data_IF_276038882604
#
_entry.id   IF_276038882604
#
_cell.length_a   1.000
_cell.length_b   1.000
_cell.length_c   1.000
_cell.angle_alpha   90.00
_cell.angle_beta   90.00
_cell.angle_gamma   90.00
#
_symmetry.space_group_name_H-M   'P 1'
#
loop_
_entity.id
_entity.type
_entity.pdbx_description
1 polymer ?
#
# COMPACT_ATOMS: atom_id res chain seq x y z
N UNK A 1 3.09 -42.53 0.03
CA UNK A 1 1.87 -42.86 -0.23
C UNK A 1 1.68 -43.28 -1.88
N UNK A 2 2.00 -44.62 -2.50
CA UNK A 2 1.72 -45.24 -3.50
C UNK A 2 0.46 -44.92 -4.34
N UNK A 3 -1.04 -44.17 -3.72
CA UNK A 3 -1.78 -44.30 -4.12
C UNK A 3 -2.11 -42.84 -4.65
N UNK A 4 -1.31 -42.27 -4.57
CA UNK A 4 -0.85 -40.66 -4.71
C UNK A 4 -0.62 -40.09 -5.88
N UNK A 5 -1.32 -39.48 -6.66
CA UNK A 5 -0.66 -39.42 -8.41
C UNK A 5 -0.10 -37.72 -8.89
N UNK A 6 -0.64 -36.94 -8.05
CA UNK A 6 -0.39 -35.25 -8.22
C UNK A 6 -0.79 -35.12 -6.82
N UNK A 7 0.13 -33.55 -6.29
CA UNK A 7 -0.24 -32.97 -5.35
C UNK A 7 -1.09 -31.59 -5.54
N UNK A 8 -1.93 -30.92 -5.22
CA UNK A 8 -2.67 -29.85 -5.20
C UNK A 8 -2.06 -28.62 -4.55
N UNK A 9 -1.29 -27.87 -4.84
CA UNK A 9 -0.74 -26.53 -3.81
C UNK A 9 -2.17 -25.43 -4.33
N UNK A 10 -3.29 -25.51 -2.81
CA UNK A 10 -4.26 -24.92 -2.47
C UNK A 10 -3.38 -23.49 -1.67
N UNK A 11 -2.61 -23.46 -1.40
CA UNK A 11 -2.25 -22.22 -0.09
C UNK A 11 -2.69 -21.20 -0.63
N UNK A 12 -2.44 -19.85 0.03
CA UNK A 12 -2.52 -18.13 -0.84
C UNK A 12 -1.96 -18.26 -1.65
N UNK A 13 -2.82 -17.35 -2.77
CA UNK A 13 -2.66 -16.96 -4.13
C UNK A 13 -1.26 -15.54 -4.03
N UNK A 14 -0.83 -16.01 -3.34
CA UNK A 14 0.42 -14.73 -3.14
C UNK A 14 1.80 -15.66 -2.91
N UNK A 15 3.13 -14.22 -2.83
CA UNK A 15 4.24 -15.06 -2.76
C UNK A 15 4.36 -15.82 -1.26
N UNK A 16 3.96 -15.37 -0.25
CA UNK A 16 4.64 -16.38 1.27
C UNK A 16 3.38 -17.43 1.11
N UNK A 17 2.38 -17.36 0.38
CA UNK A 17 1.60 -18.48 0.27
C UNK A 17 2.41 -19.75 -0.62
N UNK A 18 3.03 -19.33 -1.52
CA UNK A 18 3.59 -20.39 -2.51
C UNK A 18 5.33 -20.45 -2.16
N UNK A 19 6.05 -19.75 -1.28
CA UNK A 19 6.78 -20.13 -0.08
C UNK A 19 6.28 -21.18 1.02
N UNK A 20 5.65 -21.21 1.52
CA UNK A 20 5.31 -21.78 2.65
C UNK A 20 4.90 -23.31 1.82
N UNK A 21 4.08 -23.65 0.79
CA UNK A 21 3.95 -24.38 0.27
C UNK A 21 5.55 -25.45 -0.08
N UNK A 22 6.55 -24.55 -1.28
CA UNK A 22 8.03 -25.10 -1.37
C UNK A 22 8.30 -25.70 -0.35
N UNK A 23 8.73 -24.99 1.03
CA UNK A 23 9.33 -25.41 2.27
C UNK A 23 8.96 -26.64 2.65
N UNK A 24 7.21 -27.27 2.86
CA UNK A 24 7.03 -28.20 2.81
C UNK A 24 7.48 -29.28 1.83
N UNK A 25 6.68 -29.05 0.90
CA UNK A 25 7.43 -29.65 0.21
C UNK A 25 8.54 -30.58 -0.23
N UNK A 26 9.50 -29.23 -0.02
CA UNK A 26 10.98 -29.83 -0.01
C UNK A 26 11.85 -30.51 1.11
N UNK A 27 10.84 -29.71 2.26
CA UNK A 27 11.41 -30.57 3.57
C UNK A 27 10.81 -31.80 3.42
N UNK A 28 9.48 -31.98 3.24
CA UNK A 28 8.77 -33.75 2.88
C UNK A 28 9.33 -34.37 2.11
N UNK A 29 10.62 -34.24 1.02
CA UNK A 29 11.60 -34.41 -0.04
C UNK A 29 10.38 -35.29 -0.95
N UNK A 30 9.23 -34.71 -1.42
CA UNK A 30 8.36 -35.28 -2.33
C UNK A 30 8.65 -34.75 -3.19
N UNK A 31 8.01 -35.71 -4.53
CA UNK A 31 9.11 -36.07 -5.77
C UNK A 31 7.26 -36.35 -6.49
N UNK A 32 6.58 -35.77 -6.33
CA UNK A 32 5.19 -36.49 -6.79
C UNK A 32 4.70 -35.21 -7.83
N UNK A 33 4.47 -34.93 -8.99
CA UNK A 33 3.78 -33.59 -9.80
C UNK A 33 2.90 -32.67 -8.92
N UNK A 34 3.56 -31.44 -8.51
CA UNK A 34 2.34 -30.40 -8.37
C UNK A 34 1.40 -29.75 -9.32
N UNK A 35 0.16 -29.17 -9.30
CA UNK A 35 -0.53 -28.26 -9.87
C UNK A 35 -0.20 -26.83 -8.68
N UNK A 36 -0.30 -25.85 -9.39
CA UNK A 36 -0.94 -24.62 -8.56
C UNK A 36 -2.56 -24.19 -8.54
N UNK A 37 -2.88 -24.37 -7.53
CA UNK A 37 -4.61 -23.98 -7.45
C UNK A 37 -4.42 -22.62 -7.11
N UNK A 38 -4.90 -21.69 -8.04
CA UNK A 38 -4.39 -19.88 -7.59
C UNK A 38 -6.38 -19.79 -7.71
N UNK A 39 -6.42 -19.18 -6.57
CA UNK A 39 -8.04 -18.84 -6.31
C UNK A 39 -7.76 -17.11 -5.35
N UNK A 40 -8.14 -16.52 -6.51
CA UNK A 40 -8.35 -15.03 -5.40
C UNK A 40 -9.48 -14.94 -4.94
N UNK A 41 -10.22 -14.98 -5.27
CA UNK A 41 -11.70 -14.89 -4.38
C UNK A 41 -12.56 -16.22 -3.70
N UNK A 42 -12.76 -16.31 -3.35
CA UNK A 42 -14.04 -17.16 -2.66
C UNK A 42 -15.10 -17.27 -3.25
N UNK A 43 -15.62 -16.66 -4.62
CA UNK A 43 -17.04 -17.13 -4.85
C UNK A 43 -16.63 -18.97 -5.67
N UNK A 44 -17.73 -19.18 -6.05
CA UNK A 44 -18.14 -20.42 -6.46
C UNK A 44 -17.80 -20.49 -7.93
N UNK A 45 -17.76 -19.29 -8.35
CA UNK A 45 -17.60 -19.38 -9.96
C UNK A 45 -16.03 -19.41 -10.40
N UNK A 46 -15.25 -18.51 -9.06
CA UNK A 46 -13.86 -18.24 -9.63
C UNK A 46 -13.34 -19.39 -9.04
N UNK A 47 -13.31 -19.89 -8.00
CA UNK A 47 -12.97 -21.82 -7.52
C UNK A 47 -13.05 -22.61 -8.61
N UNK A 48 -14.65 -22.55 -9.29
CA UNK A 48 -14.90 -23.72 -10.11
C UNK A 48 -13.91 -23.56 -11.57
N UNK A 49 -13.87 -22.06 -11.96
CA UNK A 49 -12.80 -21.67 -13.33
C UNK A 49 -11.40 -22.08 -12.64
N UNK A 50 -10.31 -21.69 -10.94
CA UNK A 50 -9.60 -21.79 -11.05
C UNK A 50 -8.96 -23.41 -11.01
N UNK A 51 -9.89 -24.06 -10.45
CA UNK A 51 -9.82 -25.75 -10.47
C UNK A 51 -9.39 -26.22 -11.76
N UNK A 52 -10.19 -25.47 -13.08
CA UNK A 52 -9.94 -26.05 -14.69
C UNK A 52 -8.94 -25.43 -15.14
N UNK A 53 -8.30 -24.23 -14.74
CA UNK A 53 -6.82 -23.37 -14.97
C UNK A 53 -5.88 -23.98 -14.64
N UNK A 54 -6.08 -24.75 -13.61
CA UNK A 54 -4.46 -24.95 -12.98
C UNK A 54 -3.46 -25.02 -13.87
N UNK A 55 -2.67 -24.55 -13.33
CA UNK A 55 -0.74 -24.28 -13.38
C UNK A 55 0.23 -25.65 -13.07
N UNK A 56 1.25 -25.66 -13.64
CA UNK A 56 2.23 -26.50 -12.84
C UNK A 56 3.45 -25.63 -12.09
N UNK A 57 3.84 -26.08 -11.06
CA UNK A 57 4.26 -25.39 -9.61
C UNK A 57 5.31 -24.37 -10.87
N UNK A 58 5.92 -25.07 -11.81
CA UNK A 58 7.45 -24.11 -12.17
C UNK A 58 6.92 -23.07 -12.94
N UNK A 59 5.75 -22.84 -12.64
CA UNK A 59 5.06 -21.37 -13.53
C UNK A 59 4.96 -20.63 -12.75
N UNK A 60 5.33 -21.00 -11.42
CA UNK A 60 5.47 -19.99 -10.24
C UNK A 60 6.93 -19.61 -10.14
N UNK A 61 7.89 -20.17 -10.27
CA UNK A 61 9.25 -20.07 -9.97
C UNK A 61 9.72 -19.03 -9.70
N UNK A 62 9.73 -18.07 -10.20
CA UNK A 62 10.26 -16.59 -10.12
C UNK A 62 9.60 -16.00 -9.31
N UNK A 63 8.08 -16.02 -8.52
CA UNK A 63 7.19 -15.96 -7.92
C UNK A 63 7.76 -16.15 -6.12
N UNK A 64 8.33 -17.94 -6.20
CA UNK A 64 8.80 -18.63 -5.30
C UNK A 64 10.14 -17.57 -4.80
N UNK A 65 10.91 -17.38 -5.84
CA UNK A 65 12.21 -17.14 -5.71
C UNK A 65 12.57 -15.56 -5.43
N UNK A 66 11.12 -14.79 -5.76
CA UNK A 66 10.93 -13.17 -5.03
C UNK A 66 10.69 -13.51 -3.55
N UNK A 67 10.04 -14.64 -3.36
CA UNK A 67 9.19 -14.67 -2.03
C UNK A 67 10.58 -15.03 -0.83
N UNK A 68 11.38 -15.91 -1.10
CA UNK A 68 12.55 -16.32 -0.63
C UNK A 68 13.78 -15.42 -0.42
N UNK A 69 14.04 -14.68 -1.61
CA UNK A 69 14.65 -13.59 -1.47
C UNK A 69 14.95 -12.30 -0.69
N UNK A 70 13.01 -12.23 -0.70
CA UNK A 70 12.76 -11.14 0.62
C UNK A 70 12.45 -12.04 1.89
N UNK A 71 12.40 -13.31 2.00
CA UNK A 71 12.77 -13.81 3.39
C UNK A 71 14.32 -14.04 3.81
N UNK A 72 15.14 -14.21 3.49
CA UNK A 72 16.14 -13.86 2.67
C UNK A 72 16.90 -12.66 3.65
N UNK A 73 16.70 -11.70 2.80
CA UNK A 73 16.48 -10.04 3.50
C UNK A 73 16.32 -9.97 4.81
N UNK A 74 14.84 -10.05 4.82
CA UNK A 74 14.41 -9.81 6.44
C UNK A 74 15.24 -10.20 7.24
N UNK A 75 15.61 -11.74 6.92
CA UNK A 75 16.47 -12.55 8.03
C UNK A 75 17.56 -11.55 8.24
N UNK A 76 18.41 -11.72 7.53
CA UNK A 76 19.62 -11.15 7.28
C UNK A 76 19.59 -9.59 7.78
N UNK A 77 19.02 -8.53 7.59
CA UNK A 77 19.01 -7.35 7.85
C UNK A 77 18.68 -7.36 9.73
N UNK A 78 17.51 -8.29 9.64
CA UNK A 78 16.79 -7.98 10.92
C UNK A 78 17.75 -8.63 11.85
N UNK A 79 18.30 -9.80 11.57
CA UNK A 79 19.14 -10.20 12.61
C UNK A 79 20.46 -9.34 13.17
N UNK A 80 20.89 -8.96 12.00
CA UNK A 80 22.37 -8.20 12.12
C UNK A 80 21.87 -7.05 12.62
N UNK A 81 20.65 -6.31 12.07
CA UNK A 81 20.39 -4.75 12.82
C UNK A 81 20.11 -5.14 13.94
N UNK A 82 19.11 -6.06 14.31
CA UNK A 82 18.86 -5.69 15.75
C UNK A 82 20.04 -6.17 16.96
N UNK A 83 20.97 -7.15 16.59
CA UNK A 83 22.21 -6.91 17.50
C UNK A 83 22.96 -6.17 17.32
N UNK A 84 23.45 -5.85 16.33
CA UNK A 84 24.33 -4.30 16.61
C UNK A 84 24.09 -3.35 16.98
N UNK A 85 22.65 -2.84 16.99
CA UNK A 85 22.19 -2.00 17.40
C UNK A 85 22.01 -2.10 19.09
N UNK A 86 21.41 -3.23 19.36
CA UNK A 86 21.35 -3.64 20.45
C UNK A 86 22.72 -3.73 21.59
N UNK A 87 23.65 -4.13 21.15
CA UNK A 87 25.13 -4.22 21.62
C UNK A 87 25.19 -2.91 21.55
N UNK A 88 24.80 -1.55 20.59
CA UNK A 88 25.98 -0.60 20.45
C UNK A 88 25.18 0.40 21.40
N UNK A 89 23.73 -0.02 21.85
CA UNK A 89 23.04 0.86 22.70
C UNK A 89 22.57 0.47 23.93
N UNK A 90 23.16 -0.84 23.82
CA UNK A 90 22.90 -0.87 25.53
C UNK A 90 21.35 -1.77 25.85
N UNK A 91 20.75 -1.94 24.92
CA UNK A 91 19.00 -2.24 25.06
C UNK A 91 18.45 -3.24 24.40
N UNK A 92 17.71 -3.76 24.04
CA UNK A 92 16.84 -4.33 23.46
C UNK A 92 16.27 -3.81 22.40
N UNK A 93 17.02 -3.61 20.92
CA UNK A 93 16.41 -2.65 19.76
C UNK A 93 16.03 -4.01 18.61
N UNK A 94 15.14 -3.56 18.30
CA UNK A 94 14.38 -4.34 16.96
C UNK A 94 14.57 -3.64 16.03
N UNK A 95 14.86 -4.31 15.04
CA UNK A 95 15.50 -3.73 13.47
C UNK A 95 14.54 -4.67 12.58
N UNK A 96 13.63 -4.48 11.47
CA UNK A 96 13.47 -4.52 10.26
C UNK A 96 12.76 -4.03 9.73
N UNK A 97 12.35 -4.39 8.62
CA UNK A 97 12.25 -3.85 7.49
C UNK A 97 10.88 -3.20 6.79
N UNK A 98 9.95 -3.37 7.54
CA UNK A 98 8.69 -3.27 7.76
C UNK A 98 8.92 -1.72 9.24
N UNK A 99 8.94 -2.20 10.30
CA UNK A 99 8.65 -1.91 11.90
C UNK A 99 9.17 -0.69 11.83
N UNK A 100 11.00 -0.41 11.21
CA UNK A 100 11.41 0.78 11.34
C UNK A 100 11.53 1.80 10.37
N UNK A 101 11.20 1.36 9.24
CA UNK A 101 10.31 2.74 8.01
C UNK A 101 9.07 3.03 8.85
N UNK A 102 8.52 2.15 9.11
CA UNK A 102 6.58 2.66 9.84
C UNK A 102 7.09 3.34 10.87
N UNK A 103 8.17 3.03 12.02
CA UNK A 103 7.96 3.86 12.97
C UNK A 103 9.18 5.55 13.21
N UNK A 104 9.93 5.39 12.10
CA UNK A 104 10.21 6.37 11.19
C UNK A 104 9.18 7.52 11.13
N UNK A 105 8.42 7.06 10.29
CA UNK A 105 7.34 7.79 9.16
C UNK A 105 6.39 7.87 11.07
N UNK A 106 6.24 7.61 11.90
CA UNK A 106 5.81 7.66 12.70
C UNK A 106 6.15 9.19 13.60
N UNK A 107 7.49 8.98 13.89
CA UNK A 107 8.43 9.92 14.65
C UNK A 107 8.16 11.72 13.62
N UNK A 108 8.49 10.79 12.56
CA UNK A 108 8.85 12.26 11.61
C UNK A 108 7.20 12.64 11.39
N UNK A 109 6.12 11.96 11.71
CA UNK A 109 5.45 12.58 11.82
C UNK A 109 4.63 13.63 13.00
N UNK A 110 5.01 12.89 14.25
CA UNK A 110 5.12 13.52 15.62
C UNK A 110 5.60 14.79 15.55
N UNK A 111 6.98 15.32 15.37
CA UNK A 111 7.94 16.33 15.24
C UNK A 111 7.14 17.26 14.18
N UNK A 112 6.49 16.71 12.93
CA UNK A 112 5.66 17.67 12.12
C UNK A 112 4.49 18.48 13.47
N UNK A 113 3.91 17.56 13.92
CA UNK A 113 2.94 17.64 14.57
C UNK A 113 2.96 19.24 15.36
N UNK A 114 4.53 18.48 16.07
CA UNK A 114 4.80 19.35 17.77
C UNK A 114 5.26 20.63 16.58
N UNK A 115 5.72 20.84 15.86
CA UNK A 115 6.85 22.06 15.26
C UNK A 115 5.41 22.71 14.60
N UNK A 116 4.00 22.27 14.26
CA UNK A 116 3.64 22.88 13.45
C UNK A 116 2.92 24.49 13.77
N UNK A 117 3.04 25.61 12.92
CA UNK A 117 3.27 26.95 13.32
C UNK A 117 1.82 27.11 12.89
N UNK A 118 0.52 27.58 12.95
CA UNK A 118 -0.36 28.17 12.53
C UNK A 118 -0.03 29.22 11.70
N UNK A 119 -0.56 29.01 10.14
CA UNK A 119 -0.45 29.84 9.58
C UNK A 119 -2.06 30.22 9.10
N UNK A 120 -2.62 31.61 8.99
CA UNK A 120 -3.22 31.95 8.39
C UNK A 120 -3.26 32.06 6.87
N UNK A 121 -4.77 31.61 6.19
CA UNK A 121 -4.64 31.53 5.23
C UNK A 121 -5.82 32.35 4.32
N UNK A 122 -6.67 32.91 3.68
CA UNK A 122 -7.74 33.50 3.50
C UNK A 122 -8.28 33.17 1.83
N UNK A 123 -9.42 32.99 1.85
CA UNK A 123 -10.15 32.93 0.91
C UNK A 123 -11.34 33.93 0.34
N UNK A 124 -11.77 34.35 -0.81
CA UNK A 124 -12.65 34.81 -1.30
C UNK A 124 -14.22 34.07 -1.53
N UNK A 125 -15.33 34.66 -1.40
CA UNK A 125 -16.34 33.86 -1.70
C UNK A 125 -17.26 34.78 -2.16
N UNK A 126 -17.56 34.63 -3.32
CA UNK A 126 -18.44 35.21 -4.48
C UNK A 126 -19.87 34.78 -4.13
N UNK A 127 -20.86 35.17 -3.60
CA UNK A 127 -22.22 35.03 -3.74
C UNK A 127 -22.96 34.97 -5.03
N UNK A 128 -23.20 34.28 -5.62
CA UNK A 128 -24.09 34.43 -7.14
C UNK A 128 -25.13 34.57 -6.79
N UNK A 129 -26.00 34.19 -5.50
CA UNK A 129 -27.02 34.29 -5.78
C UNK A 129 -27.64 32.60 -5.23
N UNK A 130 -27.62 31.67 -5.91
CA UNK A 130 -27.81 30.05 -6.11
C UNK A 130 -26.76 29.44 -5.97
N UNK A 131 -25.41 29.83 -6.15
CA UNK A 131 -24.10 29.52 -5.69
C UNK A 131 -23.14 30.01 -5.26
N UNK A 132 -21.72 29.34 -4.72
CA UNK A 132 -21.00 30.25 -4.23
C UNK A 132 -19.54 29.96 -5.06
N UNK A 133 -19.11 31.04 -5.49
CA UNK A 133 -17.65 30.32 -6.25
C UNK A 133 -16.60 31.14 -4.94
N UNK A 134 -16.11 30.13 -4.80
CA UNK A 134 -14.56 30.13 -3.93
C UNK A 134 -12.98 30.03 -4.21
N UNK A 135 -12.55 31.24 -3.92
CA UNK A 135 -11.02 31.55 -4.59
C UNK A 135 -9.96 30.36 -4.14
N UNK A 136 -9.01 30.22 -4.78
CA UNK A 136 -7.57 29.38 -3.98
C UNK A 136 -7.80 29.94 -3.03
N UNK A 137 -6.64 29.59 -2.16
CA UNK A 137 -5.89 29.76 -1.12
C UNK A 137 -5.18 30.97 -1.12
N UNK A 138 -5.27 31.70 -0.10
CA UNK A 138 -4.58 33.45 -0.53
C UNK A 138 -3.68 33.51 0.61
N UNK A 139 -2.68 33.76 0.52
CA UNK A 139 -1.15 33.61 2.22
C UNK A 139 -1.37 35.29 2.30
N UNK A 140 -2.07 35.91 1.77
CA UNK A 140 -1.63 37.57 1.98
C UNK A 140 -3.28 37.96 2.53
N UNK A 141 -3.42 39.12 2.97
CA UNK A 141 -5.03 39.67 3.42
C UNK A 141 -5.25 40.67 2.62
N UNK A 142 -4.21 41.58 2.45
CA UNK A 142 -3.99 42.48 1.00
C UNK A 142 -4.82 42.34 0.17
N UNK A 143 -3.91 41.05 -0.64
CA UNK A 143 -4.53 40.52 -1.80
C UNK A 143 -5.60 40.24 -1.86
N UNK A 144 -6.51 39.58 -0.52
CA UNK A 144 -7.70 39.03 -0.39
C UNK A 144 -8.64 40.27 -0.60
N UNK A 145 -7.97 41.27 -0.04
CA UNK A 145 -8.99 42.61 -0.12
C UNK A 145 -9.26 43.03 -0.61
N UNK A 146 -7.85 43.11 -1.99
CA UNK A 146 -7.77 43.16 -3.13
C UNK A 146 -8.82 42.82 -4.29
N UNK A 147 -9.17 41.43 -4.27
CA UNK A 147 -9.45 40.98 -4.93
C UNK A 147 -11.45 40.95 -4.65
N UNK A 148 -11.76 40.39 -3.52
CA UNK A 148 -12.67 41.26 -3.45
C UNK A 148 -13.41 42.26 -3.71
N UNK A 149 -12.47 43.78 -3.27
CA UNK A 149 -12.93 44.92 -3.87
C UNK A 149 -12.85 45.10 -5.39
N UNK A 150 -12.05 44.18 -6.12
CA UNK A 150 -12.09 44.28 -7.56
C UNK A 150 -13.30 43.02 -8.03
N UNK A 151 -14.07 42.29 -7.54
CA UNK A 151 -15.04 41.55 -7.90
C UNK A 151 -16.17 42.47 -7.02
N UNK A 152 -16.39 42.93 -5.95
CA UNK A 152 -17.73 43.48 -5.50
C UNK A 152 -18.89 44.30 -6.76
N UNK A 153 -20.17 44.05 -6.51
CA UNK A 153 -21.19 44.74 -7.65
C UNK A 153 -20.73 44.47 -9.35
N UNK A 154 -19.66 43.38 -9.50
CA UNK A 154 -19.33 43.29 -10.79
C UNK A 154 -19.79 42.23 -11.54
N UNK A 155 -20.11 42.07 -12.70
CA UNK A 155 -20.65 41.28 -13.44
C UNK A 155 -19.42 39.93 -13.68
N UNK A 156 -19.37 38.66 -13.79
CA UNK A 156 -18.05 37.67 -13.75
C UNK A 156 -19.11 36.94 -14.81
N UNK A 157 -17.78 36.25 -15.44
CA UNK A 157 -18.47 35.53 -16.89
C UNK A 157 -17.60 34.12 -16.68
N UNK A 158 -18.78 32.90 -16.70
CA UNK A 158 -18.01 31.98 -16.50
C UNK A 158 -17.19 31.58 -17.30
N UNK A 159 -16.07 31.43 -17.63
CA UNK A 159 -15.26 30.97 -18.96
C UNK A 159 -15.15 29.13 -18.96
N UNK A 160 -15.42 27.98 -17.96
CA UNK A 160 -15.53 26.45 -18.19
C UNK A 160 -16.16 26.13 -17.05
N UNK A 161 -16.99 25.05 -17.41
CA UNK A 161 -17.69 24.27 -15.92
C UNK A 161 -17.11 23.00 -16.48
N UNK A 162 -15.93 22.43 -15.17
CA UNK A 162 -15.73 20.85 -15.36
C UNK A 162 -16.53 20.26 -14.46
N UNK A 163 -17.53 18.97 -14.99
CA UNK A 163 -18.16 18.36 -14.04
C UNK A 163 -17.42 17.00 -13.56
N UNK A 164 -16.97 16.83 -12.66
CA UNK A 164 -16.47 16.19 -12.02
C UNK A 164 -17.58 14.65 -10.93
N UNK A 165 -17.67 13.74 -11.97
CA UNK A 165 -18.95 12.47 -10.89
C UNK A 165 -17.99 11.58 -10.12
N UNK A 166 -17.86 11.63 -9.18
CA UNK A 166 -17.27 11.30 -8.31
C UNK A 166 -18.05 9.37 -8.28
N UNK A 167 -17.77 8.12 -8.43
CA UNK A 167 -18.45 7.20 -7.63
C UNK A 167 -17.62 6.46 -6.67
N UNK A 168 -18.42 6.24 -5.61
CA UNK A 168 -18.55 5.58 -4.42
C UNK A 168 -17.98 4.23 -4.72
#
# INVERSE_FOLDING_TARGET
RDDISEIICATDADREGECIFRYVYNMARCRKPVKRLWVSSLEESAIRKSLTTMKPMSAYDNLFNAGYARAKADWLVGMNGSRLFSVRYGGKLNIGRVQTPTLAMIVQRDAEVNGFVKQKYFTADLNCGDFILSSARIDDENAADSLVSACDGKSVTISSVKREVKTD
#
